data_IF_388738667966
#
_entry.id   IF_388738667966
#
_cell.length_a   1.000
_cell.length_b   1.000
_cell.length_c   1.000
_cell.angle_alpha   90.00
_cell.angle_beta   90.00
_cell.angle_gamma   90.00
#
_symmetry.space_group_name_H-M   'P 1'
#
loop_
_entity.id
_entity.type
_entity.pdbx_description
1 polymer ?
#
# COMPACT_ATOMS: atom_id res chain seq x y z
N UNK A 1 -12.09 29.08 18.28
CA UNK A 1 -11.71 28.13 17.89
C UNK A 1 -11.18 27.61 16.49
N UNK A 2 -11.59 28.86 15.55
CA UNK A 2 -10.61 28.97 14.10
C UNK A 2 -9.53 29.20 14.25
N UNK A 3 -8.52 29.47 15.07
CA UNK A 3 -7.50 30.26 15.61
C UNK A 3 -6.55 28.40 15.64
N UNK A 4 -7.25 28.12 16.73
CA UNK A 4 -7.08 26.11 16.71
C UNK A 4 -6.77 25.33 15.57
N UNK A 5 -7.79 25.15 14.68
CA UNK A 5 -7.57 24.12 13.47
C UNK A 5 -6.89 25.13 12.92
N UNK A 6 -6.70 26.41 12.55
CA UNK A 6 -5.21 26.90 11.75
C UNK A 6 -3.69 26.26 12.42
N UNK A 7 -4.35 26.74 13.43
CA UNK A 7 -2.59 26.00 14.59
C UNK A 7 -2.35 24.19 14.08
N UNK A 8 -3.22 23.86 14.03
CA UNK A 8 -3.59 21.99 13.78
C UNK A 8 -3.22 22.07 12.51
N UNK A 9 -4.13 22.80 11.70
CA UNK A 9 -3.38 22.31 10.16
C UNK A 9 -1.64 22.62 9.51
N UNK A 10 -1.60 23.73 10.55
CA UNK A 10 0.17 23.87 10.15
C UNK A 10 1.19 23.09 10.83
N UNK A 11 0.34 22.67 11.64
CA UNK A 11 1.01 21.84 12.70
C UNK A 11 1.59 19.90 11.74
N UNK A 12 0.09 19.77 11.39
CA UNK A 12 0.02 18.34 10.22
C UNK A 12 1.04 18.82 9.26
N UNK A 13 1.34 20.20 8.58
CA UNK A 13 1.88 20.04 7.36
C UNK A 13 3.36 20.09 7.96
N UNK A 14 3.92 19.75 8.72
CA UNK A 14 5.13 20.14 9.29
C UNK A 14 5.84 18.67 9.93
N UNK A 15 4.89 18.08 9.94
CA UNK A 15 4.71 16.33 10.34
C UNK A 15 6.17 15.47 9.54
N UNK A 16 6.90 15.31 9.84
CA UNK A 16 8.05 14.43 9.07
C UNK A 16 7.95 13.07 9.57
N UNK A 17 7.89 12.25 8.56
CA UNK A 17 7.65 10.66 9.15
C UNK A 17 9.52 9.97 8.46
N UNK A 18 10.12 9.81 9.27
CA UNK A 18 11.43 9.31 9.16
C UNK A 18 11.15 7.83 9.07
N UNK A 19 11.14 7.18 8.19
CA UNK A 19 10.77 5.55 7.95
C UNK A 19 12.30 5.43 7.80
N UNK A 20 13.09 4.47 9.13
CA UNK A 20 14.20 4.10 8.73
C UNK A 20 14.40 2.72 8.20
N UNK A 21 15.42 2.64 7.62
CA UNK A 21 15.63 1.33 6.65
C UNK A 21 16.31 0.89 7.46
N UNK A 22 15.97 -0.33 8.18
CA UNK A 22 16.64 -1.72 8.62
C UNK A 22 17.44 -2.56 7.92
N UNK A 23 18.75 -2.51 8.14
CA UNK A 23 20.29 -3.45 7.33
C UNK A 23 19.92 -4.72 7.67
N UNK A 24 20.01 -5.45 6.75
CA UNK A 24 20.21 -6.87 7.20
C UNK A 24 21.19 -7.40 7.49
N UNK A 25 20.68 -8.51 8.37
CA UNK A 25 22.01 -9.12 9.25
C UNK A 25 22.85 -9.83 7.93
N UNK A 26 24.10 -9.81 7.96
CA UNK A 26 25.30 -10.89 7.00
C UNK A 26 25.41 -12.43 8.38
N UNK A 27 25.28 -13.53 7.67
CA UNK A 27 25.44 -14.57 8.52
C UNK A 27 27.31 -15.29 8.70
N UNK A 28 27.95 -15.94 9.85
CA UNK A 28 29.05 -16.17 9.93
C UNK A 28 29.71 -16.90 8.96
N UNK A 29 31.42 -17.45 8.93
CA UNK A 29 31.73 -18.13 7.64
C UNK A 29 32.33 -19.58 8.20
N UNK A 30 31.68 -20.32 8.57
CA UNK A 30 31.97 -21.60 8.46
C UNK A 30 31.25 -22.83 7.94
N UNK A 31 30.23 -22.48 6.87
CA UNK A 31 29.34 -23.47 6.39
C UNK A 31 29.90 -24.05 5.01
N UNK A 32 29.47 -25.49 4.70
CA UNK A 32 29.36 -26.00 3.47
C UNK A 32 29.19 -24.72 2.71
N UNK A 33 29.93 -24.49 1.21
CA UNK A 33 29.56 -23.39 0.58
C UNK A 33 28.82 -24.20 -0.34
N UNK A 34 27.79 -23.83 -0.45
CA UNK A 34 26.49 -24.14 -1.51
C UNK A 34 26.90 -23.33 -2.69
N UNK A 35 27.17 -22.36 -2.99
CA UNK A 35 27.47 -21.97 -3.70
C UNK A 35 26.37 -20.78 -3.43
N UNK A 36 26.00 -19.87 -5.12
CA UNK A 36 24.50 -18.85 -4.83
C UNK A 36 23.79 -19.74 -5.85
N UNK A 37 22.55 -19.25 -4.88
CA UNK A 37 21.53 -19.84 -6.07
C UNK A 37 21.40 -18.62 -7.48
N UNK A 38 21.10 -19.31 -8.42
CA UNK A 38 21.07 -18.45 -9.79
C UNK A 38 19.46 -17.56 -9.50
N UNK A 39 20.21 -16.22 -9.31
CA UNK A 39 19.28 -15.10 -9.31
C UNK A 39 18.50 -15.01 -10.69
N UNK A 40 17.53 -14.30 -10.97
CA UNK A 40 16.36 -13.60 -12.25
C UNK A 40 16.78 -12.24 -11.36
N UNK A 41 16.83 -11.67 -12.95
CA UNK A 41 17.10 -10.04 -12.84
C UNK A 41 15.47 -9.34 -12.92
N UNK A 42 15.52 -9.22 -12.26
CA UNK A 42 13.47 -7.94 -11.94
C UNK A 42 13.73 -6.88 -12.31
N UNK A 43 12.34 -6.60 -13.64
CA UNK A 43 12.74 -5.25 -14.28
C UNK A 43 12.01 -3.81 -13.12
N UNK A 44 11.51 -4.43 -12.12
CA UNK A 44 10.60 -3.85 -11.48
C UNK A 44 11.65 -2.73 -10.68
N UNK A 45 11.84 -1.67 -11.01
CA UNK A 45 12.15 -0.36 -10.10
C UNK A 45 10.69 0.67 -9.54
N UNK A 46 10.94 0.99 -8.29
CA UNK A 46 10.03 1.41 -7.32
C UNK A 46 10.31 2.84 -6.83
N UNK A 47 10.99 3.62 -7.77
CA UNK A 47 11.47 5.01 -7.51
C UNK A 47 10.37 6.00 -7.27
N UNK A 48 9.63 6.09 -6.13
CA UNK A 48 8.60 7.22 -5.89
C UNK A 48 9.52 8.44 -5.31
N UNK A 49 9.71 10.20 -6.41
CA UNK A 49 9.77 10.81 -5.63
C UNK A 49 8.66 12.08 -5.96
N UNK A 50 8.06 12.25 -4.34
CA UNK A 50 7.29 13.11 -4.56
C UNK A 50 7.35 15.00 -4.38
N UNK A 51 7.69 15.19 -5.92
CA UNK A 51 8.10 16.88 -6.31
C UNK A 51 7.44 17.32 -5.69
N UNK A 52 7.62 18.59 -6.01
CA UNK A 52 6.88 19.60 -6.01
C UNK A 52 4.70 20.04 -5.32
N UNK A 53 4.72 18.53 -5.81
CA UNK A 53 3.44 18.38 -5.28
C UNK A 53 2.99 17.97 -4.22
N UNK A 54 4.09 17.46 -3.55
CA UNK A 54 3.95 16.41 -2.03
C UNK A 54 3.56 17.55 -1.26
N UNK A 55 3.26 19.05 -1.41
CA UNK A 55 2.46 19.66 -0.43
C UNK A 55 0.94 19.51 -0.76
N UNK A 56 0.78 19.51 -1.92
CA UNK A 56 -1.33 18.63 -2.41
C UNK A 56 -1.42 18.07 -1.36
N UNK A 57 -0.44 16.90 -1.44
CA UNK A 57 -0.79 15.23 -0.97
C UNK A 57 -0.64 15.72 0.72
N UNK A 58 -0.15 16.93 1.53
CA UNK A 58 -0.02 16.82 2.64
C UNK A 58 -1.41 17.22 3.01
N UNK A 59 -1.70 18.19 1.94
CA UNK A 59 -3.17 18.85 2.50
C UNK A 59 -4.18 17.81 2.70
N UNK A 60 -4.07 17.37 1.72
CA UNK A 60 -4.63 15.56 1.62
C UNK A 60 -4.98 14.97 2.49
N UNK A 61 -3.78 14.88 2.84
CA UNK A 61 -3.72 13.23 4.10
C UNK A 61 -4.42 13.99 5.43
N UNK A 62 -3.96 15.22 5.63
CA UNK A 62 -4.67 16.12 6.70
C UNK A 62 -6.29 16.26 6.54
N UNK A 63 -6.55 16.81 5.81
CA UNK A 63 -8.05 15.82 5.40
C UNK A 63 -8.68 14.73 5.51
N UNK A 64 -8.10 14.11 5.05
CA UNK A 64 -8.24 12.54 5.35
C UNK A 64 -8.44 12.12 6.55
N UNK A 65 -7.28 12.74 7.23
CA UNK A 65 -7.05 12.47 8.96
C UNK A 65 -8.23 12.99 9.48
N UNK A 66 -8.92 14.26 8.98
CA UNK A 66 -10.13 15.13 10.04
C UNK A 66 -11.26 14.26 9.06
N UNK A 67 -11.67 14.14 8.00
CA UNK A 67 -12.96 12.99 7.50
C UNK A 67 -12.92 11.90 7.68
N UNK A 68 -11.85 10.98 8.08
CA UNK A 68 -11.61 9.86 8.51
C UNK A 68 -10.19 9.19 9.04
N UNK A 69 -10.51 9.27 10.76
CA UNK A 69 -9.76 9.08 11.45
C UNK A 69 -9.16 7.42 11.87
N UNK A 70 -10.12 6.74 11.43
CA UNK A 70 -10.43 5.21 11.75
C UNK A 70 -9.46 4.34 10.99
N UNK A 71 -8.48 3.52 11.76
CA UNK A 71 -7.47 2.60 10.69
C UNK A 71 -8.01 1.62 9.74
N UNK A 72 -7.56 1.03 8.78
CA UNK A 72 -7.55 0.40 7.69
C UNK A 72 -8.73 -0.53 8.54
N UNK A 73 -9.84 -1.24 8.08
CA UNK A 73 -10.64 -2.03 8.40
C UNK A 73 -10.13 -3.60 7.67
N UNK A 74 -9.03 -4.33 8.73
CA UNK A 74 -8.60 -5.00 7.97
C UNK A 74 -9.63 -6.58 8.34
N UNK A 75 -10.06 -6.96 9.10
CA UNK A 75 -11.16 -7.92 9.95
C UNK A 75 -12.21 -7.52 9.17
N UNK A 76 -12.94 -6.39 8.58
CA UNK A 76 -13.93 -6.07 7.31
C UNK A 76 -13.60 -6.79 6.08
N UNK A 77 -12.52 -6.59 5.67
CA UNK A 77 -12.28 -7.25 4.32
C UNK A 77 -11.73 -8.41 4.41
N UNK A 78 -11.03 -8.85 5.40
CA UNK A 78 -11.35 -10.83 5.23
C UNK A 78 -12.60 -11.28 5.40
N UNK A 79 -13.51 -10.68 6.33
CA UNK A 79 -14.95 -11.33 6.11
C UNK A 79 -15.30 -10.86 4.57
N UNK A 80 -15.58 -10.00 4.31
CA UNK A 80 -15.56 -9.61 2.82
C UNK A 80 -15.45 -10.21 1.59
N UNK A 81 -14.06 -10.80 1.77
CA UNK A 81 -13.26 -11.62 0.69
C UNK A 81 -14.24 -12.78 1.08
N UNK A 82 -13.63 -13.47 2.09
CA UNK A 82 -14.54 -14.86 2.63
C UNK A 82 -15.70 -15.32 2.22
N UNK A 83 -16.71 -13.87 2.28
CA UNK A 83 -18.41 -14.05 1.69
C UNK A 83 -18.07 -14.42 0.33
N UNK A 84 -17.46 -12.96 -0.35
CA UNK A 84 -17.42 -13.50 -1.47
C UNK A 84 -16.67 -14.56 -2.34
N UNK A 85 -15.28 -14.90 -2.03
CA UNK A 85 -14.72 -16.11 -2.67
C UNK A 85 -15.65 -17.68 -1.70
N UNK A 86 -16.15 -17.21 -0.84
CA UNK A 86 -16.99 -18.57 -0.60
C UNK A 86 -18.37 -18.68 -0.77
N UNK A 87 -19.26 -18.08 -1.47
CA UNK A 87 -20.79 -18.41 -1.36
C UNK A 87 -21.06 -17.11 -3.16
N UNK A 88 -21.92 -17.76 -3.67
CA UNK A 88 -22.57 -17.34 -5.13
C UNK A 88 -23.22 -15.81 -4.39
N UNK A 89 -22.85 -14.98 -5.77
CA UNK A 89 -23.17 -12.82 -5.53
C UNK A 89 -24.77 -12.80 -5.52
N UNK A 90 -25.68 -13.83 -4.74
CA UNK A 90 -27.38 -13.51 -4.74
C UNK A 90 -28.29 -13.13 -3.63
N UNK A 91 -27.32 -13.07 -2.48
CA UNK A 91 -28.15 -12.88 -1.00
C UNK A 91 -28.09 -11.46 -0.37
N UNK A 92 -28.30 -10.65 -0.57
CA UNK A 92 -28.12 -9.69 -0.29
C UNK A 92 -28.89 -9.53 1.23
N UNK A 93 -29.81 -10.15 1.51
CA UNK A 93 -31.14 -10.12 2.57
C UNK A 93 -30.83 -11.01 3.76
N UNK A 94 -29.56 -11.33 3.52
CA UNK A 94 -29.43 -12.42 5.40
C UNK A 94 -28.96 -10.76 6.31
N UNK A 95 -29.43 -11.40 7.63
CA UNK A 95 -29.09 -10.10 8.17
C UNK A 95 -27.98 -9.82 8.62
N UNK A 96 -26.93 -10.67 8.53
CA UNK A 96 -25.13 -10.59 8.67
C UNK A 96 -24.73 -9.68 7.62
N UNK A 97 -25.36 -9.86 6.47
CA UNK A 97 -24.89 -8.53 5.31
C UNK A 97 -25.10 -7.38 5.11
N UNK A 98 -26.17 -6.77 5.75
CA UNK A 98 -27.16 -5.51 6.71
C UNK A 98 -26.09 -4.87 7.56
N UNK A 99 -25.68 -5.77 8.75
CA UNK A 99 -24.97 -5.39 9.52
C UNK A 99 -23.10 -5.02 9.02
N UNK A 100 -22.71 -6.32 8.17
CA UNK A 100 -21.55 -5.49 7.68
C UNK A 100 -21.29 -3.71 6.59
N UNK A 101 -22.57 -3.76 6.56
CA UNK A 101 -22.56 -2.77 5.17
C UNK A 101 -23.29 -1.43 5.71
N UNK A 102 -23.58 -1.62 7.10
CA UNK A 102 -23.96 -0.73 8.17
C UNK A 102 -22.74 -0.20 8.68
N UNK A 103 -22.08 -1.16 8.90
CA UNK A 103 -20.48 -1.07 9.81
C UNK A 103 -19.65 -0.59 8.61
N UNK A 104 -19.26 -0.78 7.06
CA UNK A 104 -18.92 -0.16 6.33
C UNK A 104 -19.21 1.46 6.18
N UNK A 105 -20.09 1.81 5.84
CA UNK A 105 -21.06 2.65 6.11
C UNK A 105 -20.80 4.05 6.99
N UNK A 106 -20.76 3.37 8.30
CA UNK A 106 -20.38 4.06 9.45
C UNK A 106 -18.80 4.22 9.62
N UNK A 107 -18.28 3.45 9.23
CA UNK A 107 -16.66 3.42 9.02
C UNK A 107 -16.45 5.10 8.57
N UNK A 108 -17.14 4.97 7.05
CA UNK A 108 -17.02 6.37 6.14
C UNK A 108 -18.02 7.42 5.88
N UNK A 109 -18.49 7.51 7.12
CA UNK A 109 -19.66 8.41 7.68
C UNK A 109 -18.92 9.95 7.34
N UNK A 110 -17.98 10.15 7.21
CA UNK A 110 -17.35 11.09 7.27
C UNK A 110 -17.52 11.65 5.75
N UNK A 111 -16.71 10.44 4.95
CA UNK A 111 -17.11 10.79 3.49
C UNK A 111 -18.58 11.61 3.16
N UNK A 112 -19.75 10.65 3.89
CA UNK A 112 -20.50 10.90 3.44
C UNK A 112 -21.67 11.63 3.83
N UNK A 113 -21.19 12.68 4.83
CA UNK A 113 -21.13 14.32 5.02
C UNK A 113 -20.47 15.09 4.27
N UNK A 114 -19.19 15.00 3.25
CA UNK A 114 -18.69 15.85 3.13
C UNK A 114 -19.79 15.76 1.47
N UNK A 115 -20.10 14.50 1.14
CA UNK A 115 -20.61 14.40 -0.52
C UNK A 115 -22.17 15.10 0.10
N UNK A 116 -22.89 14.87 0.97
CA UNK A 116 -24.32 14.96 1.06
C UNK A 116 -24.36 16.99 1.21
N UNK A 117 -23.36 17.28 1.32
CA UNK A 117 -22.80 18.94 2.10
C UNK A 117 -22.77 19.17 0.52
N UNK A 118 -21.89 18.53 -0.40
CA UNK A 118 -21.14 18.73 -1.68
C UNK A 118 -22.61 18.86 -2.85
N UNK A 119 -22.88 17.96 -2.34
CA UNK A 119 -24.11 17.68 -3.35
C UNK A 119 -25.61 18.87 -3.35
N UNK A 120 -25.57 19.25 -1.58
CA UNK A 120 -26.26 20.65 -1.53
C UNK A 120 -25.97 21.63 -1.93
N UNK A 121 -24.73 22.06 -1.68
CA UNK A 121 -23.97 23.45 -2.42
C UNK A 121 -24.22 22.85 -4.02
N UNK A 122 -24.08 21.97 -4.60
CA UNK A 122 -24.35 22.09 -6.10
C UNK A 122 -25.82 22.02 -6.69
N UNK A 123 -26.65 21.97 -5.57
CA UNK A 123 -28.18 22.12 -6.40
C UNK A 123 -28.80 23.36 -5.66
N UNK A 124 -27.87 23.67 -4.57
CA UNK A 124 -28.58 25.13 -4.15
C UNK A 124 -28.32 26.44 -4.70
N UNK A 125 -26.89 26.61 -5.25
CA UNK A 125 -26.22 27.18 -6.01
C UNK A 125 -27.23 27.67 -7.25
N UNK A 126 -27.21 26.60 -8.10
CA UNK A 126 -28.14 27.02 -9.29
C UNK A 126 -29.12 27.30 -8.91
N UNK A 127 -30.22 26.36 -8.25
CA UNK A 127 -31.50 26.74 -8.11
C UNK A 127 -31.86 28.33 -7.54
N UNK A 128 -30.84 28.93 -6.23
CA UNK A 128 -30.66 30.34 -5.90
C UNK A 128 -30.45 31.10 -7.18
N UNK A 129 -29.53 30.95 -8.15
CA UNK A 129 -29.20 31.39 -8.73
C UNK A 129 -30.52 31.96 -9.97
N UNK A 130 -31.13 30.94 -9.93
CA UNK A 130 -32.27 30.76 -10.91
C UNK A 130 -33.53 31.30 -10.60
N UNK A 131 -33.74 31.06 -8.81
CA UNK A 131 -34.82 32.27 -8.67
C UNK A 131 -34.33 33.72 -8.70
N UNK A 132 -33.33 34.23 -8.45
CA UNK A 132 -32.59 35.29 -8.89
C UNK A 132 -32.72 35.91 -10.02
N UNK A 133 -32.58 35.17 -11.03
CA UNK A 133 -32.77 35.09 -12.45
C UNK A 133 -33.71 35.49 -13.04
N UNK A 134 -35.00 34.77 -12.80
CA UNK A 134 -36.95 34.79 -12.75
C UNK A 134 -36.83 35.51 -11.76
N UNK A 135 -36.67 36.39 -11.07
CA UNK A 135 -36.97 37.15 -9.94
C UNK A 135 -36.54 38.83 -10.92
N UNK A 136 -35.60 38.65 -11.59
CA UNK A 136 -35.29 39.79 -11.95
C UNK A 136 -35.66 39.98 -13.79
N UNK A 137 -36.20 38.83 -13.83
CA UNK A 137 -37.07 39.11 -15.31
C UNK A 137 -38.21 39.42 -15.24
N UNK A 138 -38.93 39.67 -13.94
CA UNK A 138 -39.79 40.00 -13.51
C UNK A 138 -40.12 41.03 -12.78
N UNK A 139 -39.01 41.73 -12.98
CA UNK A 139 -38.62 43.19 -12.26
C UNK A 139 -39.22 43.08 -10.71
N UNK A 140 -39.44 42.27 -10.22
CA UNK A 140 -39.32 42.00 -8.81
C UNK A 140 -38.38 42.44 -7.32
N UNK A 141 -36.96 41.62 -8.14
CA UNK A 141 -35.66 42.31 -7.63
C UNK A 141 -34.78 42.85 -8.54
N UNK A 142 -34.83 43.96 -7.99
CA UNK A 142 -34.07 44.58 -8.12
C UNK A 142 -33.48 46.34 -7.09
N UNK A 143 -32.78 46.53 -6.84
CA UNK A 143 -32.36 47.49 -5.91
C UNK A 143 -33.02 48.88 -6.43
N UNK A 144 -33.79 49.96 -6.13
CA UNK A 144 -33.55 51.23 -6.79
C UNK A 144 -33.17 52.27 -7.01
N UNK A 145 -33.17 52.40 -8.48
CA UNK A 145 -32.05 52.66 -9.14
C UNK A 145 -31.76 54.57 -8.44
N UNK A 146 -32.34 54.88 -7.74
CA UNK A 146 -31.93 56.31 -6.69
C UNK A 146 -30.91 55.69 -5.59
N UNK A 147 -29.32 55.96 -6.09
CA UNK A 147 -28.44 55.73 -5.66
C UNK A 147 -28.62 57.48 -5.12
N UNK A 148 -28.94 57.95 -3.79
CA UNK A 148 -28.57 58.28 -2.72
C UNK A 148 -27.31 58.33 -2.04
N UNK A 149 -26.12 59.05 -3.29
CA UNK A 149 -24.73 59.26 -2.41
C UNK A 149 -24.45 58.69 -0.62
N UNK A 150 -24.66 57.92 -0.26
CA UNK A 150 -23.97 57.91 1.05
C UNK A 150 -22.50 58.69 1.04
N UNK A 151 -22.43 59.16 2.37
CA UNK A 151 -20.95 60.25 2.98
C UNK A 151 -19.98 59.31 2.63
N UNK A 152 -20.06 57.97 2.86
CA UNK A 152 -18.79 56.74 2.82
C UNK A 152 -19.18 55.87 1.60
N UNK A 153 -19.90 56.26 0.43
CA UNK A 153 -19.88 55.09 -0.28
C UNK A 153 -18.91 54.58 -1.51
N UNK A 154 -17.57 55.81 -1.64
CA UNK A 154 -16.49 55.18 -2.39
C UNK A 154 -15.69 54.25 -1.35
N UNK A 155 -15.76 54.30 -0.14
CA UNK A 155 -15.30 52.86 0.87
C UNK A 155 -15.81 51.88 0.64
N UNK A 156 -16.65 51.94 0.81
CA UNK A 156 -17.91 50.71 0.90
C UNK A 156 -18.02 50.32 -0.29
N UNK A 157 -17.56 50.69 -1.85
CA UNK A 157 -17.70 50.14 -3.22
C UNK A 157 -16.59 49.61 -3.28
N UNK A 158 -15.26 50.59 -2.92
CA UNK A 158 -13.59 49.47 -2.75
C UNK A 158 -13.61 48.40 -2.09
N UNK A 159 -14.25 48.42 -0.78
CA UNK A 159 -14.46 47.30 0.13
C UNK A 159 -14.75 45.90 -0.86
N UNK A 160 -15.68 46.65 -1.16
CA UNK A 160 -16.99 45.40 -1.86
C UNK A 160 -15.96 44.82 -3.36
N UNK A 161 -15.06 45.72 -4.33
CA UNK A 161 -14.87 45.48 -5.20
C UNK A 161 -13.56 44.44 -4.63
N UNK A 162 -12.47 44.49 -3.38
CA UNK A 162 -11.25 44.38 -2.98
C UNK A 162 -12.35 42.89 -2.87
N UNK A 163 -13.06 42.48 -2.22
CA UNK A 163 -13.36 41.19 -1.37
C UNK A 163 -13.93 40.72 -2.45
N UNK A 164 -14.75 41.08 -3.40
CA UNK A 164 -14.62 40.15 -4.81
C UNK A 164 -13.45 39.73 -5.83
N UNK A 165 -12.50 40.69 -5.82
CA UNK A 165 -11.26 40.79 -6.74
C UNK A 165 -10.24 39.34 -5.42
N UNK A 166 -10.29 39.28 -4.25
CA UNK A 166 -10.01 38.67 -3.16
C UNK A 166 -10.19 37.13 -3.86
N UNK A 167 -11.88 37.43 -3.73
CA UNK A 167 -12.61 36.01 -3.67
C UNK A 167 -12.18 35.44 -5.23
N UNK A 168 -12.60 35.90 -6.02
CA UNK A 168 -12.05 35.28 -7.45
C UNK A 168 -10.81 35.26 -7.77
N UNK A 169 -9.73 35.67 -6.76
CA UNK A 169 -8.29 35.40 -7.12
C UNK A 169 -8.01 33.93 -6.11
N UNK A 170 -8.82 33.82 -4.87
CA UNK A 170 -8.63 32.46 -4.26
C UNK A 170 -9.38 31.26 -5.06
N UNK A 171 -10.75 31.79 -5.85
CA UNK A 171 -10.93 30.48 -6.08
C UNK A 171 -10.29 30.35 -8.06
N UNK A 172 -9.66 31.14 -8.49
CA UNK A 172 -8.70 31.09 -9.57
C UNK A 172 -7.25 30.09 -9.08
N UNK A 173 -6.84 30.17 -7.72
CA UNK A 173 -5.99 29.64 -7.49
C UNK A 173 -6.47 28.18 -7.28
N UNK A 174 -7.69 27.83 -6.78
CA UNK A 174 -8.17 26.56 -5.96
C UNK A 174 -8.30 25.93 -7.98
N UNK A 175 -8.66 26.18 -9.01
CA UNK A 175 -9.04 25.50 -9.88
C UNK A 175 -7.68 25.10 -10.44
N UNK A 176 -6.52 25.74 -10.22
CA UNK A 176 -5.16 25.99 -11.38
C UNK A 176 -4.53 24.40 -10.13
N UNK A 177 -4.72 24.58 -8.97
CA UNK A 177 -4.33 23.16 -8.31
C UNK A 177 -4.82 22.43 -8.39
N UNK A 178 -6.36 22.13 -8.72
CA UNK A 178 -7.32 21.34 -9.12
C UNK A 178 -6.81 20.71 -10.47
N UNK A 179 -6.74 21.91 -11.50
CA UNK A 179 -6.19 20.83 -12.86
C UNK A 179 -4.56 20.27 -13.04
N UNK A 180 -3.69 20.96 -11.83
CA UNK A 180 -2.02 20.34 -11.80
C UNK A 180 -2.73 19.30 -10.90
N UNK A 181 -3.14 19.37 -10.08
CA UNK A 181 -3.61 17.86 -9.40
C UNK A 181 -3.96 16.40 -10.48
N UNK A 182 -4.91 16.85 -11.22
CA UNK A 182 -5.57 15.83 -11.96
C UNK A 182 -4.63 15.74 -13.35
N UNK A 183 -3.69 16.71 -13.79
CA UNK A 183 -2.24 16.32 -14.68
C UNK A 183 -2.18 14.97 -14.14
N UNK A 184 -1.23 15.69 -12.63
CA UNK A 184 0.09 14.71 -12.09
C UNK A 184 -0.81 13.55 -11.96
N UNK A 185 -2.10 13.20 -11.09
CA UNK A 185 -2.84 12.06 -11.00
C UNK A 185 -3.12 10.89 -12.74
N UNK A 186 -3.20 11.58 -13.44
CA UNK A 186 -3.11 11.26 -14.99
C UNK A 186 -1.64 11.00 -15.58
N UNK A 187 -0.75 11.49 -15.26
CA UNK A 187 0.70 10.61 -15.31
C UNK A 187 0.75 9.69 -14.44
N UNK A 188 0.60 9.92 -13.22
CA UNK A 188 0.86 8.68 -11.90
C UNK A 188 0.15 7.63 -12.03
N UNK A 189 -1.28 7.23 -13.10
CA UNK A 189 -1.93 6.49 -12.73
C UNK A 189 -1.46 5.60 -14.33
N UNK A 190 -0.93 6.42 -15.21
CA UNK A 190 -0.50 5.79 -16.46
C UNK A 190 0.80 4.96 -16.11
N UNK A 191 1.64 5.87 -14.92
CA UNK A 191 2.85 5.43 -14.34
C UNK A 191 2.50 3.66 -14.02
N UNK A 192 1.43 3.87 -13.05
CA UNK A 192 0.98 2.67 -12.48
C UNK A 192 0.66 2.03 -13.19
N UNK A 193 0.11 1.83 -14.58
CA UNK A 193 -0.35 0.22 -15.32
C UNK A 193 1.17 -0.31 -15.62
N UNK A 194 2.14 0.88 -16.17
CA UNK A 194 3.69 0.45 -16.47
C UNK A 194 4.16 -0.81 -15.28
N UNK A 195 3.90 -0.35 -14.29
CA UNK A 195 4.35 -0.88 -12.99
C UNK A 195 3.78 -2.24 -12.79
N UNK A 196 2.30 -1.87 -12.58
CA UNK A 196 1.76 -3.37 -12.55
C UNK A 196 1.90 -4.67 -13.85
N UNK A 197 2.49 -4.15 -15.02
CA UNK A 197 2.91 -4.56 -15.85
C UNK A 197 3.91 -5.63 -15.58
N UNK A 198 5.32 -4.71 -15.10
CA UNK A 198 6.27 -5.01 -15.13
C UNK A 198 6.18 -6.15 -13.95
N UNK A 199 5.50 -5.83 -12.70
CA UNK A 199 5.38 -6.43 -11.49
C UNK A 199 4.83 -7.73 -12.09
N UNK A 200 3.86 -7.94 -12.79
CA UNK A 200 3.25 -8.93 -13.49
C UNK A 200 4.61 -10.29 -14.29
N UNK A 201 5.05 -9.11 -14.97
CA UNK A 201 6.14 -10.37 -15.39
C UNK A 201 7.04 -10.27 -14.76
N UNK A 202 7.88 -10.21 -13.67
CA UNK A 202 8.75 -10.27 -12.39
C UNK A 202 8.17 -11.27 -11.85
N UNK A 203 6.95 -11.44 -11.90
CA UNK A 203 5.94 -12.40 -11.36
C UNK A 203 6.42 -13.76 -11.72
N UNK A 204 5.88 -13.17 -13.30
CA UNK A 204 6.12 -14.54 -13.98
C UNK A 204 7.52 -14.95 -13.81
N UNK A 205 8.61 -14.26 -14.03
CA UNK A 205 10.22 -14.63 -14.15
C UNK A 205 10.58 -15.43 -13.01
N UNK A 206 9.75 -15.52 -11.74
CA UNK A 206 10.12 -15.25 -10.46
C UNK A 206 9.60 -16.66 -10.63
N UNK A 207 8.04 -17.21 -11.14
CA UNK A 207 6.93 -18.08 -10.81
C UNK A 207 7.92 -19.78 -12.16
N UNK A 208 8.42 -18.77 -13.04
CA UNK A 208 9.78 -19.98 -13.90
C UNK A 208 11.03 -20.22 -13.47
N UNK A 209 11.16 -19.47 -13.18
CA UNK A 209 12.70 -19.42 -12.68
C UNK A 209 12.73 -20.38 -11.01
N UNK A 210 11.72 -20.42 -10.39
CA UNK A 210 11.86 -21.32 -9.11
C UNK A 210 12.06 -22.95 -9.05
N UNK A 211 11.10 -23.61 -9.89
CA UNK A 211 11.54 -25.15 -10.36
C UNK A 211 12.80 -25.46 -10.59
N UNK A 212 13.91 -24.16 -11.64
CA UNK A 212 14.87 -24.56 -11.77
C UNK A 212 16.04 -24.51 -10.44
N UNK A 213 15.51 -23.08 -9.77
CA UNK A 213 16.15 -22.94 -8.34
C UNK A 213 15.86 -23.96 -7.47
N UNK A 214 14.56 -24.35 -7.32
CA UNK A 214 14.61 -25.91 -6.52
C UNK A 214 15.82 -27.05 -7.04
N UNK A 215 15.79 -27.35 -8.44
CA UNK A 215 16.18 -28.53 -8.96
C UNK A 215 17.45 -28.00 -8.72
N UNK A 216 18.34 -27.01 -8.21
CA UNK A 216 19.46 -26.72 -8.20
C UNK A 216 19.63 -27.11 -6.91
N UNK A 217 18.93 -26.98 -5.90
CA UNK A 217 19.07 -26.90 -4.26
C UNK A 217 18.93 -28.54 -3.78
N UNK A 218 18.18 -29.10 -4.67
CA UNK A 218 18.19 -30.78 -4.82
C UNK A 218 19.15 -31.62 -5.09
N UNK A 219 19.56 -30.89 -6.63
CA UNK A 219 20.99 -31.50 -6.97
C UNK A 219 22.43 -31.32 -6.12
N UNK A 220 21.99 -30.34 -5.16
CA UNK A 220 23.68 -30.09 -4.74
C UNK A 220 23.36 -30.77 -2.87
N UNK A 221 21.93 -30.90 -2.61
CA UNK A 221 21.60 -31.88 -1.69
C UNK A 221 22.15 -33.21 -1.94
N UNK A 222 21.52 -34.06 -3.27
CA UNK A 222 22.24 -35.12 -3.62
C UNK A 222 23.44 -35.30 -3.89
N UNK A 223 24.55 -34.45 -3.78
CA UNK A 223 25.62 -34.58 -4.31
C UNK A 223 26.47 -34.55 -2.93
N UNK A 224 25.94 -33.69 -2.26
CA UNK A 224 26.20 -33.99 -0.53
C UNK A 224 26.35 -35.18 0.17
N UNK A 225 24.75 -35.63 -0.45
CA UNK A 225 24.12 -36.72 0.65
C UNK A 225 25.34 -37.83 0.05
N UNK A 226 25.66 -38.08 -1.42
CA UNK A 226 26.37 -39.03 -2.09
C UNK A 226 27.44 -38.56 -1.19
N UNK A 227 28.37 -37.63 -1.36
CA UNK A 227 29.55 -37.29 -0.55
C UNK A 227 29.61 -37.90 0.73
N UNK A 228 28.60 -37.49 1.72
CA UNK A 228 28.37 -38.00 2.92
C UNK A 228 28.45 -39.92 3.35
N UNK A 229 27.99 -40.17 2.58
CA UNK A 229 27.79 -41.47 2.53
C UNK A 229 28.69 -42.60 1.98
N UNK A 230 29.20 -42.17 1.14
CA UNK A 230 30.81 -42.43 0.54
C UNK A 230 31.77 -42.52 1.27
N UNK A 231 31.80 -41.36 2.26
CA UNK A 231 32.87 -40.67 3.35
C UNK A 231 32.25 -42.18 4.61
N UNK A 232 31.41 -42.45 5.10
CA UNK A 232 30.73 -43.40 5.89
C UNK A 232 31.23 -45.06 4.98
N UNK A 233 30.72 -44.78 4.19
CA UNK A 233 30.94 -46.37 3.26
C UNK A 233 32.67 -46.29 3.75
N UNK A 234 33.89 -45.89 3.63
CA UNK A 234 34.83 -45.87 3.77
C UNK A 234 35.19 -45.86 4.78
N UNK A 235 34.41 -45.19 6.05
CA UNK A 235 34.69 -45.69 7.38
C UNK A 235 34.78 -47.02 7.50
N UNK A 236 33.79 -47.76 7.19
CA UNK A 236 33.43 -48.59 7.10
C UNK A 236 34.50 -49.95 6.54
N UNK A 237 35.22 -49.38 5.73
CA UNK A 237 36.64 -50.38 4.88
C UNK A 237 37.64 -49.38 5.61
N UNK A 238 37.95 -48.98 6.22
CA UNK A 238 39.17 -48.47 6.49
C UNK A 238 39.15 -48.87 8.17
N UNK A 239 38.37 -48.70 9.08
CA UNK A 239 38.55 -49.25 10.44
C UNK A 239 37.37 -50.41 10.25
N UNK A 240 36.46 -51.26 9.18
CA UNK A 240 35.81 -52.16 9.59
C UNK A 240 37.25 -53.32 9.23
N UNK A 241 37.94 -53.60 8.34
CA UNK A 241 39.27 -54.08 8.06
C UNK A 241 40.41 -54.19 8.84
N UNK A 242 40.94 -52.92 9.49
CA UNK A 242 41.56 -52.78 10.40
C UNK A 242 41.01 -53.64 11.92
N UNK A 243 39.82 -53.49 12.42
CA UNK A 243 39.42 -53.99 13.43
C UNK A 243 39.20 -55.55 13.20
N UNK A 244 38.95 -56.14 12.09
CA UNK A 244 38.62 -57.50 11.94
C UNK A 244 40.45 -58.25 11.73
N UNK A 245 40.82 -57.61 11.32
CA UNK A 245 42.28 -58.19 11.41
C UNK A 245 43.01 -58.02 12.88
N UNK A 246 42.62 -57.09 13.77
CA UNK A 246 42.70 -57.28 14.83
C UNK A 246 42.40 -57.86 15.67
N UNK A 247 41.36 -58.28 15.67
CA UNK A 247 40.15 -59.52 16.14
C UNK A 247 40.05 -60.30 15.96
N UNK A 248 40.47 -60.79 14.51
CA UNK A 248 40.77 -62.02 14.10
C UNK A 248 42.37 -62.95 14.34
N UNK A 249 42.94 -61.95 14.87
CA UNK A 249 44.36 -62.27 15.53
C UNK A 249 44.08 -63.24 16.83
N UNK A 250 42.86 -62.98 17.25
CA UNK A 250 42.63 -63.45 18.83
C UNK A 250 41.61 -64.38 19.36
N UNK A 251 40.58 -63.66 17.93
CA UNK A 251 39.33 -64.81 17.55
C UNK A 251 38.90 -66.05 17.00
N UNK A 252 40.53 -66.24 15.81
CA UNK A 252 40.41 -67.49 15.04
C UNK A 252 41.51 -68.71 15.73
N UNK A 253 42.58 -68.24 16.11
CA UNK A 253 42.23 -69.42 16.84
C UNK A 253 41.68 -69.71 18.30
N UNK A 254 41.19 -68.86 18.93
CA UNK A 254 40.43 -69.42 19.98
C UNK A 254 38.70 -70.28 19.58
N UNK A 255 38.85 -70.22 18.15
CA UNK A 255 37.54 -70.69 17.77
C UNK A 255 38.11 -72.19 16.71
N UNK A 256 39.58 -72.16 16.18
CA UNK A 256 39.82 -73.45 16.20
C UNK A 256 39.96 -74.32 17.40
N UNK A 257 40.54 -73.70 18.42
CA UNK A 257 40.99 -74.73 19.57
C UNK A 257 40.16 -74.87 20.46
N UNK A 258 38.31 -74.25 20.23
CA UNK A 258 36.79 -74.91 20.78
C UNK A 258 36.76 -75.58 19.41
N UNK A 259 36.58 -75.25 18.17
CA UNK A 259 36.34 -76.51 17.18
C UNK A 259 37.44 -77.96 17.27
N UNK A 260 38.80 -77.76 17.56
CA UNK A 260 39.55 -78.88 18.28
C UNK A 260 38.86 -80.12 19.20
N UNK A 261 38.32 -79.53 20.31
CA UNK A 261 37.75 -80.18 21.53
C UNK A 261 36.40 -80.68 21.40
N UNK A 262 35.91 -80.31 20.09
CA UNK A 262 34.53 -81.12 20.02
C UNK A 262 34.84 -82.52 18.91
#
# INVERSE_FOLDING_TARGET
>A
MAGEVYLLLLLLLCGRTISERQPLPQPPSETLDFGYVPSKMYDTNAYYEPGTIGILFRIVHAFLCLVQPNYFPQDLIKKLAQQTFGNKPGDYQKPENVVLTLQAVHYEIGFVVSAALGVLFALLLPLIGLCFCLCRCCDNCGGEMHQRQKKNADCRRGCFASLLLAATLLSSIGVFFAYAANQHLTSQVRGANKLVNSNFRDLRIFLNGTPGQIDYLVNQYNTTKKKALSDLNNVGTLLGNRVWEQLGKEVCPALDAALTMA
#
